data_IF_441565543483
#
_entry.id   IF_441565543483
#
_cell.length_a   1.000
_cell.length_b   1.000
_cell.length_c   1.000
_cell.angle_alpha   90.00
_cell.angle_beta   90.00
_cell.angle_gamma   90.00
#
_symmetry.space_group_name_H-M   'P 1'
#
loop_
_entity.id
_entity.type
_entity.pdbx_description
1 polymer ?
#
# COMPACT_ATOMS: atom_id res chain seq x y z
N UNK A 1 -13.68 -26.72 -27.04
CA UNK A 1 -13.54 -25.87 -26.03
C UNK A 1 -11.92 -26.04 -26.53
N UNK A 2 -11.02 -26.94 -26.56
CA UNK A 2 -9.73 -27.06 -26.60
C UNK A 2 -9.28 -26.74 -27.73
N UNK A 3 -9.59 -26.94 -28.52
CA UNK A 3 -9.40 -26.47 -30.24
C UNK A 3 -9.33 -24.75 -30.54
N UNK A 4 -10.43 -24.19 -30.02
CA UNK A 4 -10.57 -22.66 -30.04
C UNK A 4 -9.83 -22.04 -28.99
N UNK A 5 -9.20 -22.48 -28.07
CA UNK A 5 -8.49 -22.14 -26.77
C UNK A 5 -6.83 -21.67 -27.81
N UNK A 6 -6.36 -23.07 -28.16
CA UNK A 6 -5.39 -23.44 -28.82
C UNK A 6 -4.77 -22.05 -29.94
N UNK A 7 -6.04 -21.91 -30.93
CA UNK A 7 -6.52 -21.01 -32.07
C UNK A 7 -6.08 -19.48 -31.26
N UNK A 8 -6.81 -19.28 -30.27
CA UNK A 8 -6.78 -18.05 -29.67
C UNK A 8 -5.52 -17.85 -29.37
N UNK A 9 -4.42 -18.75 -28.51
CA UNK A 9 -3.46 -18.43 -28.11
C UNK A 9 -2.39 -18.59 -28.83
N UNK A 10 -2.31 -18.91 -30.28
CA UNK A 10 -1.45 -18.88 -31.22
C UNK A 10 -1.73 -17.11 -31.73
N UNK A 11 -2.63 -16.73 -32.16
CA UNK A 11 -3.17 -15.78 -33.10
C UNK A 11 -2.71 -14.78 -31.91
N UNK A 12 -2.61 -14.55 -30.28
CA UNK A 12 -1.99 -13.83 -29.53
C UNK A 12 -0.40 -13.97 -29.28
N UNK A 13 -0.01 -15.14 -29.61
CA UNK A 13 1.42 -15.05 -29.07
C UNK A 13 2.39 -14.75 -30.99
N UNK A 14 1.39 -14.83 -31.70
CA UNK A 14 1.70 -14.24 -33.26
C UNK A 14 1.73 -12.54 -33.35
N UNK A 15 1.02 -12.28 -32.60
CA UNK A 15 0.54 -10.65 -32.85
C UNK A 15 1.52 -10.14 -32.13
N UNK A 16 2.06 -10.31 -30.93
CA UNK A 16 2.86 -9.78 -30.00
C UNK A 16 4.29 -10.82 -29.60
N UNK A 17 5.78 -9.97 -29.63
CA UNK A 17 6.86 -10.97 -29.26
C UNK A 17 6.70 -11.25 -27.58
N UNK A 18 5.90 -11.97 -26.91
CA UNK A 18 5.91 -12.52 -25.28
C UNK A 18 7.17 -13.32 -25.16
N UNK A 19 7.86 -12.92 -24.15
CA UNK A 19 8.76 -13.89 -23.99
C UNK A 19 8.21 -15.79 -23.30
N UNK A 20 9.24 -16.65 -22.70
CA UNK A 20 8.50 -17.44 -22.27
C UNK A 20 7.74 -17.52 -21.35
N UNK A 21 8.04 -16.94 -20.27
CA UNK A 21 7.06 -16.96 -19.10
C UNK A 21 5.43 -16.17 -19.16
N UNK A 22 5.94 -14.98 -20.15
CA UNK A 22 4.56 -14.10 -20.25
C UNK A 22 3.81 -14.92 -20.97
N UNK A 23 4.31 -15.94 -22.04
CA UNK A 23 3.15 -16.87 -23.17
C UNK A 23 3.12 -18.00 -22.06
N UNK A 24 3.77 -18.77 -20.71
CA UNK A 24 3.15 -19.44 -20.11
C UNK A 24 1.97 -19.29 -19.44
N UNK A 25 1.81 -18.09 -18.82
CA UNK A 25 0.95 -17.28 -17.87
C UNK A 25 -0.46 -17.37 -18.91
N UNK A 26 -0.26 -16.53 -20.46
CA UNK A 26 -1.32 -16.71 -20.58
C UNK A 26 -1.65 -18.18 -21.05
N UNK A 27 -0.89 -18.67 -21.56
CA UNK A 27 -1.48 -20.55 -22.16
C UNK A 27 -2.51 -20.88 -20.67
N UNK A 28 -2.00 -20.76 -19.43
CA UNK A 28 -2.14 -20.88 -18.11
C UNK A 28 -3.87 -20.24 -18.17
N UNK A 29 -3.92 -19.07 -18.03
CA UNK A 29 -5.27 -18.44 -17.67
C UNK A 29 -5.98 -18.61 -18.92
N UNK A 30 -5.80 -19.13 -20.37
CA UNK A 30 -6.69 -19.60 -21.60
C UNK A 30 -7.11 -21.12 -20.84
N UNK A 31 -6.44 -21.76 -20.08
CA UNK A 31 -6.71 -23.38 -20.00
C UNK A 31 -7.78 -23.27 -18.70
N UNK A 32 -7.63 -22.53 -17.62
CA UNK A 32 -8.61 -22.11 -16.92
C UNK A 32 -9.18 -21.30 -16.95
N UNK A 33 -9.75 -20.74 -18.67
CA UNK A 33 -10.96 -20.14 -18.92
C UNK A 33 -11.00 -18.20 -18.34
N UNK A 34 -9.81 -18.19 -18.01
CA UNK A 34 -9.87 -16.42 -17.47
C UNK A 34 -9.74 -15.84 -18.90
N UNK A 35 -10.45 -14.13 -18.90
CA UNK A 35 -10.39 -13.70 -19.42
C UNK A 35 -8.88 -13.00 -19.79
N UNK A 36 -7.90 -13.31 -20.64
CA UNK A 36 -6.65 -12.88 -20.91
C UNK A 36 -6.55 -11.98 -21.12
N UNK A 37 -7.43 -10.89 -22.05
CA UNK A 37 -7.68 -10.41 -22.38
C UNK A 37 -6.51 -8.49 -21.38
N UNK A 38 -7.26 -9.06 -20.12
CA UNK A 38 -6.80 -7.61 -18.72
C UNK A 38 -5.28 -8.06 -19.27
N UNK A 39 -4.65 -9.04 -19.30
CA UNK A 39 -2.65 -9.09 -19.30
C UNK A 39 -1.84 -9.02 -20.70
N UNK A 40 -3.00 -9.73 -21.88
CA UNK A 40 -2.26 -9.63 -22.98
C UNK A 40 -1.73 -8.67 -23.38
N UNK A 41 -0.89 -7.74 -23.09
CA UNK A 41 -0.07 -6.49 -23.07
C UNK A 41 1.23 -7.08 -23.04
N UNK A 42 2.09 -6.72 -24.34
CA UNK A 42 3.32 -6.44 -24.01
C UNK A 42 4.79 -5.65 -22.78
N UNK A 43 3.63 -4.59 -22.59
CA UNK A 43 4.11 -3.62 -21.55
C UNK A 43 3.62 -4.48 -20.18
N UNK A 44 3.24 -5.26 -20.01
CA UNK A 44 3.32 -6.14 -18.89
C UNK A 44 4.64 -6.88 -18.57
N UNK A 45 5.21 -6.58 -17.84
CA UNK A 45 6.24 -8.01 -17.57
C UNK A 45 5.79 -9.47 -16.86
N UNK A 46 6.03 -10.18 -17.02
CA UNK A 46 5.40 -11.70 -16.63
C UNK A 46 5.42 -11.95 -14.89
N UNK A 47 5.79 -10.70 -13.93
CA UNK A 47 5.32 -11.10 -12.51
C UNK A 47 3.76 -10.02 -12.86
N UNK A 48 3.71 -9.03 -13.71
CA UNK A 48 2.65 -8.23 -13.66
C UNK A 48 1.29 -8.69 -14.03
N UNK A 49 2.12 -9.77 -15.26
CA UNK A 49 0.56 -10.79 -15.56
C UNK A 49 0.14 -11.55 -14.88
N UNK A 50 0.87 -12.01 -13.84
CA UNK A 50 0.90 -12.90 -12.64
C UNK A 50 -0.13 -12.35 -11.56
N UNK A 51 -0.08 -10.96 -11.74
CA UNK A 51 -0.61 -10.48 -10.57
C UNK A 51 -2.47 -10.21 -11.28
N UNK A 52 -2.53 -9.72 -12.68
CA UNK A 52 -3.57 -9.86 -12.61
C UNK A 52 -4.26 -10.79 -12.73
N UNK A 53 -3.89 -12.60 -13.18
CA UNK A 53 -4.16 -13.69 -13.79
C UNK A 53 -4.87 -14.27 -12.06
N UNK A 54 -4.00 -13.86 -10.76
CA UNK A 54 -4.75 -14.21 -9.80
C UNK A 54 -5.71 -13.41 -9.31
N UNK A 55 -5.53 -12.33 -9.52
CA UNK A 55 -6.81 -11.38 -9.33
C UNK A 55 -7.97 -11.88 -10.59
N UNK A 56 -8.39 -12.22 -11.37
CA UNK A 56 -9.44 -13.05 -12.40
C UNK A 56 -9.66 -14.34 -11.60
N UNK A 57 -8.47 -15.28 -10.96
CA UNK A 57 -9.10 -16.80 -10.70
C UNK A 57 -9.87 -16.11 -9.32
N UNK A 58 -9.39 -15.42 -8.33
CA UNK A 58 -9.86 -14.50 -6.88
C UNK A 58 -11.40 -13.71 -7.26
N UNK A 59 -11.54 -13.33 -8.50
CA UNK A 59 -12.57 -12.31 -9.15
C UNK A 59 -13.06 -11.31 -8.37
N UNK A 60 -11.86 -10.60 -8.27
CA UNK A 60 -11.84 -9.37 -7.80
C UNK A 60 -11.59 -8.75 -9.76
N UNK A 61 -11.95 -7.24 -9.07
CA UNK A 61 -12.07 -6.09 -10.01
C UNK A 61 -10.75 -5.59 -10.35
N UNK A 62 -9.75 -6.70 -11.29
CA UNK A 62 -8.80 -6.23 -11.81
C UNK A 62 -8.57 -4.99 -12.45
N UNK A 63 -9.88 -4.32 -13.02
CA UNK A 63 -9.72 -2.91 -13.91
C UNK A 63 -8.96 -1.77 -12.95
N UNK A 64 -8.74 -2.16 -11.72
CA UNK A 64 -8.25 -1.51 -10.95
C UNK A 64 -6.60 -1.15 -10.82
N UNK A 65 -6.17 -2.16 -11.06
CA UNK A 65 -4.61 -2.63 -11.04
C UNK A 65 -4.06 -2.86 -12.01
N UNK A 66 -4.92 -3.31 -13.31
CA UNK A 66 -3.75 -4.29 -14.40
C UNK A 66 -3.61 -3.17 -15.45
N UNK A 67 -2.52 -2.00 -14.70
CA UNK A 67 -1.94 -1.04 -15.48
C UNK A 67 -0.31 -1.41 -15.43
N UNK A 68 0.22 -1.37 -16.70
CA UNK A 68 1.84 -1.42 -16.62
C UNK A 68 2.77 -0.36 -15.84
N UNK A 69 1.51 0.66 -15.48
CA UNK A 69 2.92 1.52 -14.75
C UNK A 69 2.42 1.29 -13.21
N UNK A 70 1.94 0.41 -12.94
CA UNK A 70 2.17 -0.07 -12.09
C UNK A 70 3.23 -1.29 -11.38
N UNK A 71 4.35 -1.82 -11.16
CA UNK A 71 4.74 -2.67 -11.01
C UNK A 71 4.11 -4.16 -10.07
N UNK A 72 5.01 -4.86 -10.53
CA UNK A 72 4.30 -6.17 -9.88
C UNK A 72 3.88 -6.13 -8.29
N UNK A 73 4.53 -5.42 -7.16
CA UNK A 73 4.51 -5.57 -5.81
C UNK A 73 3.34 -4.41 -5.25
N UNK A 74 2.84 -3.30 -6.12
CA UNK A 74 1.93 -2.36 -5.96
C UNK A 74 0.77 -3.00 -6.34
N UNK A 75 0.94 -4.00 -7.79
CA UNK A 75 -0.28 -4.69 -8.07
C UNK A 75 -0.70 -5.86 -7.01
N UNK A 76 0.24 -6.48 -6.54
CA UNK A 76 -0.22 -7.43 -5.05
C UNK A 76 -0.64 -6.45 -4.39
N UNK A 77 -0.10 -5.52 -3.92
CA UNK A 77 -1.26 -4.88 -2.63
C UNK A 77 -2.51 -4.76 -3.18
N UNK A 78 -2.49 -4.02 -4.19
CA UNK A 78 -3.82 -3.74 -4.20
C UNK A 78 -4.89 -5.03 -4.64
N UNK A 79 -4.13 -6.11 -5.43
CA UNK A 79 -5.08 -7.17 -5.37
C UNK A 79 -5.72 -7.89 -4.03
N UNK A 80 -4.12 -7.93 -2.86
CA UNK A 80 -4.72 -8.59 -1.76
C UNK A 80 -5.93 -7.76 -0.87
N UNK A 81 -5.69 -6.13 -1.34
CA UNK A 81 -6.89 -5.76 -0.60
C UNK A 81 -8.00 -5.97 -1.27
N UNK A 82 -8.19 -6.05 -2.26
CA UNK A 82 -9.29 -6.62 -3.05
C UNK A 82 -10.16 -7.86 -3.02
N UNK A 83 -9.18 -8.54 -2.36
CA UNK A 83 -9.93 -9.99 -1.94
C UNK A 83 -10.40 -9.89 -0.55
N UNK A 84 -9.64 -9.28 0.36
CA UNK A 84 -10.03 -8.72 1.78
C UNK A 84 -11.13 -8.36 1.68
N UNK A 85 -11.42 -7.42 0.58
CA UNK A 85 -13.28 -6.55 0.42
C UNK A 85 -12.32 -4.94 1.12
N UNK A 86 -11.33 -4.69 1.37
CA UNK A 86 -11.25 -3.40 1.52
C UNK A 86 -10.87 -2.53 0.70
N UNK A 87 -11.16 -1.42 0.98
CA UNK A 87 -11.54 -0.17 0.09
C UNK A 87 -9.86 0.47 -0.31
N UNK A 88 -9.71 -0.10 -1.18
CA UNK A 88 -8.13 0.24 -2.32
C UNK A 88 -8.72 1.04 -2.55
N UNK A 89 -8.97 2.16 -3.05
CA UNK A 89 -9.43 3.59 -3.70
C UNK A 89 -8.64 4.16 -2.70
N UNK A 90 -8.40 4.05 -1.62
CA UNK A 90 -7.37 4.89 -0.39
C UNK A 90 -5.71 4.90 -0.98
N UNK A 91 -5.16 3.82 -1.64
CA UNK A 91 -3.77 3.80 -2.03
C UNK A 91 -3.73 2.99 -3.64
N UNK A 92 -4.68 2.83 -4.03
CA UNK A 92 -4.42 2.51 -5.78
C UNK A 92 -4.42 3.57 -6.48
N UNK A 93 -2.71 4.03 -6.06
CA UNK A 93 -2.18 5.02 -6.83
C UNK A 93 -1.16 5.42 -7.15
N UNK A 94 -0.93 5.44 -8.40
CA UNK A 94 0.65 5.39 -8.96
C UNK A 94 1.75 6.39 -7.83
N UNK A 95 0.74 7.38 -7.40
CA UNK A 95 1.42 8.83 -6.10
C UNK A 95 2.24 7.88 -5.22
N UNK A 96 1.61 7.01 -4.47
CA UNK A 96 1.99 6.08 -3.47
C UNK A 96 3.05 5.25 -3.60
N UNK A 97 4.04 5.27 -3.14
CA UNK A 97 4.77 4.24 -3.02
C UNK A 97 4.87 2.88 -2.59
N UNK A 98 5.31 1.65 -2.90
CA UNK A 98 4.59 0.72 -1.94
C UNK A 98 4.84 0.43 -0.62
N UNK A 99 5.76 0.84 0.34
CA UNK A 99 5.70 0.90 1.69
C UNK A 99 4.35 2.30 2.03
N UNK A 100 4.40 2.85 1.50
CA UNK A 100 2.99 4.13 1.76
C UNK A 100 1.51 3.06 1.48
N UNK A 101 1.75 2.69 0.42
CA UNK A 101 0.59 1.51 0.04
C UNK A 101 0.22 0.14 1.28
N UNK A 102 1.06 0.00 1.58
CA UNK A 102 1.50 -1.22 2.82
C UNK A 102 0.67 -0.36 4.29
N UNK A 103 1.49 0.57 4.62
CA UNK A 103 0.58 1.31 5.64
C UNK A 103 -0.60 1.20 5.69
N UNK A 104 -1.30 2.22 4.49
CA UNK A 104 -2.77 2.41 3.87
C UNK A 104 -3.55 0.84 4.52
N UNK A 105 -2.72 -0.41 3.69
CA UNK A 105 -3.15 -1.52 3.75
C UNK A 105 -3.84 -1.93 5.31
N UNK A 106 -2.54 -1.99 5.41
CA UNK A 106 -2.86 -2.01 7.27
C UNK A 106 -3.82 -1.32 8.32
N UNK A 107 -3.89 0.22 8.24
CA UNK A 107 -5.07 0.68 8.87
C UNK A 107 -6.08 -0.02 8.61
N UNK A 108 -6.36 0.21 7.05
CA UNK A 108 -7.78 -0.41 6.37
C UNK A 108 -8.14 -2.15 7.27
N UNK A 109 -6.94 -2.84 7.39
CA UNK A 109 -7.01 -4.15 8.05
C UNK A 109 -7.42 -3.77 9.49
N UNK A 110 -7.33 -2.85 10.34
CA UNK A 110 -7.46 -2.28 11.59
C UNK A 110 -8.85 -1.85 11.64
N UNK A 111 -8.90 -1.35 10.96
CA UNK A 111 -10.69 -1.18 10.36
C UNK A 111 -10.12 0.42 11.26
N UNK A 112 -9.22 1.68 11.20
CA UNK A 112 -9.04 2.76 11.38
C UNK A 112 -9.12 3.96 10.30
N UNK A 113 -9.72 4.66 10.41
CA UNK A 113 -9.41 6.01 9.67
C UNK A 113 -8.20 6.21 8.37
N UNK A 114 -8.31 5.73 7.76
CA UNK A 114 -6.96 6.04 6.59
C UNK A 114 -7.16 7.51 6.34
N UNK A 115 -8.34 7.84 5.82
CA UNK A 115 -8.16 9.24 5.01
C UNK A 115 -7.20 10.77 5.60
N UNK A 116 -7.22 10.21 6.93
CA UNK A 116 -6.34 11.13 7.74
C UNK A 116 -4.81 11.52 7.21
N UNK A 117 -4.26 9.87 7.06
CA UNK A 117 -2.95 10.09 6.58
C UNK A 117 -2.58 8.91 4.94
N UNK A 118 -3.85 8.76 3.92
CA UNK A 118 -3.74 8.42 2.96
C UNK A 118 -3.63 9.78 2.14
N UNK A 119 -2.33 10.33 1.94
CA UNK A 119 -1.84 11.18 1.55
C UNK A 119 -0.15 11.53 1.52
N UNK A 120 0.35 11.36 -0.51
CA UNK A 120 1.54 10.97 -0.64
C UNK A 120 2.50 11.77 0.09
N UNK A 121 2.38 12.88 0.34
CA UNK A 121 3.11 14.01 1.69
C UNK A 121 3.99 13.25 2.73
N UNK A 122 3.34 12.10 3.54
CA UNK A 122 3.34 11.41 4.36
C UNK A 122 4.58 10.48 3.89
N UNK A 123 5.92 10.03 4.18
CA UNK A 123 6.56 9.10 3.94
C UNK A 123 5.68 8.03 4.82
N UNK A 124 6.28 5.92 4.32
CA UNK A 124 5.48 5.26 4.92
C UNK A 124 5.88 5.27 6.75
N UNK A 125 7.15 5.94 7.21
CA UNK A 125 7.49 5.79 8.87
C UNK A 125 6.73 6.96 9.26
N UNK A 126 6.26 7.94 8.88
CA UNK A 126 5.27 8.76 9.08
C UNK A 126 4.09 8.40 9.47
N UNK A 127 3.16 7.56 8.35
CA UNK A 127 1.80 7.10 8.23
C UNK A 127 2.14 6.19 9.31
N UNK A 128 3.50 5.17 9.66
CA UNK A 128 3.22 4.24 10.57
C UNK A 128 2.91 5.04 11.63
N UNK A 129 3.82 5.83 12.52
CA UNK A 129 3.25 6.48 13.43
C UNK A 129 2.46 7.31 13.84
N UNK A 130 1.44 7.75 12.55
CA UNK A 130 0.14 7.99 12.82
C UNK A 130 -0.86 6.83 12.74
N UNK A 131 -0.91 5.56 12.04
CA UNK A 131 -1.60 4.80 12.07
C UNK A 131 -1.35 4.23 13.50
N UNK A 132 -0.26 3.71 14.27
CA UNK A 132 -0.04 3.46 15.77
C UNK A 132 -0.85 4.53 16.48
N UNK A 133 -0.92 5.71 16.41
CA UNK A 133 -1.46 6.36 17.03
C UNK A 133 -2.74 6.58 17.45
N UNK A 134 -3.54 6.35 15.75
CA UNK A 134 -4.85 6.22 15.58
C UNK A 134 -5.19 4.28 16.31
N UNK A 135 -4.71 4.09 16.38
CA UNK A 135 -4.91 2.29 16.86
C UNK A 135 -5.51 2.49 18.68
N UNK A 136 -4.21 3.63 18.70
CA UNK A 136 -4.70 3.98 20.60
C UNK A 136 -5.65 4.95 20.79
N UNK A 137 -6.57 5.29 20.03
CA UNK A 137 -7.42 6.21 20.13
C UNK A 137 -6.54 8.01 20.73
N UNK A 138 -5.48 8.22 20.12
CA UNK A 138 -4.64 9.06 20.57
C UNK A 138 -5.31 10.21 19.39
N UNK A 139 -5.23 11.77 20.77
CA UNK A 139 -5.40 12.65 19.42
C UNK A 139 -4.20 13.24 18.85
N UNK A 140 -4.62 12.39 16.71
CA UNK A 140 -2.86 12.58 15.98
C UNK A 140 -3.05 13.61 15.61
N UNK A 141 -3.96 14.63 15.16
CA UNK A 141 -4.26 15.86 14.62
C UNK A 141 -3.26 17.31 15.58
N UNK A 142 -2.33 16.64 16.29
CA UNK A 142 -1.65 16.93 17.16
C UNK A 142 -0.24 17.17 16.31
N UNK A 143 0.02 16.17 15.36
CA UNK A 143 1.21 15.68 15.09
C UNK A 143 1.48 15.32 13.78
N UNK A 144 0.09 14.83 12.78
CA UNK A 144 0.09 14.31 11.97
C UNK A 144 -0.07 15.61 10.84
N UNK A 145 1.27 16.22 10.56
CA UNK A 145 1.86 17.14 9.62
C UNK A 145 2.80 16.65 9.15
N UNK A 146 2.94 16.55 8.02
CA UNK A 146 4.37 16.34 6.95
C UNK A 146 5.79 17.19 7.68
N UNK A 147 5.14 18.34 7.93
CA UNK A 147 6.76 19.19 8.60
C UNK A 147 7.26 18.54 9.80
N UNK A 148 6.64 17.59 10.46
CA UNK A 148 7.73 16.37 11.73
C UNK A 148 8.12 15.13 11.06
N UNK A 149 8.85 15.20 11.10
CA UNK A 149 9.71 13.88 11.11
C UNK A 149 9.39 12.36 11.44
N UNK A 150 9.03 11.38 11.34
CA UNK A 150 8.71 10.56 11.77
C UNK A 150 9.09 10.46 13.20
N UNK A 151 10.39 10.47 13.49
CA UNK A 151 10.95 10.38 14.80
C UNK A 151 10.35 11.54 15.77
N UNK A 152 10.28 12.53 15.14
CA UNK A 152 9.85 13.62 15.68
C UNK A 152 8.03 12.91 15.87
N UNK A 153 7.47 12.56 15.46
CA UNK A 153 6.04 11.71 15.67
C UNK A 153 6.18 10.80 16.65
N UNK A 154 7.36 10.47 16.37
CA UNK A 154 7.04 9.39 17.47
C UNK A 154 7.21 9.74 18.83
N UNK A 155 7.95 10.42 18.97
CA UNK A 155 8.26 11.14 20.72
C UNK A 155 6.73 12.07 20.50
N UNK A 156 5.98 12.69 20.15
CA UNK A 156 5.18 12.86 19.84
C UNK A 156 3.79 11.78 20.92
N UNK A 157 3.46 11.06 19.62
CA UNK A 157 2.99 9.78 20.07
C UNK A 157 3.39 9.35 21.24
N UNK A 158 4.43 8.67 21.55
CA UNK A 158 5.02 8.43 22.78
C UNK A 158 4.69 9.12 23.97
N UNK A 159 4.90 10.17 24.30
CA UNK A 159 3.95 11.45 25.12
C UNK A 159 2.98 11.20 25.22
N UNK A 160 1.99 11.19 24.48
CA UNK A 160 0.53 11.34 24.14
C UNK A 160 -0.04 10.11 25.16
N UNK A 161 1.03 9.06 24.30
CA UNK A 161 0.57 7.76 25.54
C UNK A 161 0.94 7.18 26.67
N UNK A 162 2.16 8.25 27.68
CA UNK A 162 2.13 8.33 28.76
C UNK A 162 1.31 9.53 29.02
N UNK A 163 0.47 10.31 28.25
CA UNK A 163 -0.30 11.10 29.31
C UNK A 163 0.78 12.57 29.50
N UNK A 164 1.32 12.59 28.95
CA UNK A 164 2.76 14.15 29.15
C UNK A 164 2.16 15.01 28.56
N UNK A 165 2.39 16.22 28.84
CA UNK A 165 2.17 17.35 27.69
C UNK A 165 3.73 17.69 27.16
N UNK A 166 2.81 17.54 25.37
CA UNK A 166 3.59 17.27 24.07
C UNK A 166 3.73 18.35 24.05
N UNK A 167 2.95 19.79 24.53
CA UNK A 167 2.77 21.22 23.91
C UNK A 167 4.74 21.99 23.78
N UNK A 168 5.36 21.20 25.13
CA UNK A 168 6.51 21.96 25.71
C UNK A 168 7.66 21.53 24.54
N UNK A 169 7.20 20.46 23.47
CA UNK A 169 8.32 19.66 22.65
C UNK A 169 7.45 19.84 21.12
N UNK A 170 6.19 20.22 21.19
CA UNK A 170 5.48 20.35 20.39
C UNK A 170 5.93 21.19 18.80
N UNK A 171 6.95 21.35 17.96
CA UNK A 171 8.16 22.27 17.64
C UNK A 171 8.61 21.42 16.69
N UNK A 172 8.56 21.45 15.25
CA UNK A 172 9.09 20.98 14.23
C UNK A 172 10.73 20.74 13.83
N UNK A 173 11.31 22.55 14.77
CA UNK A 173 12.49 23.18 14.83
C UNK A 173 13.09 22.55 16.30
N UNK A 174 12.30 21.36 16.62
CA UNK A 174 13.34 21.14 17.70
C UNK A 174 13.76 19.79 17.40
N UNK A 175 15.30 19.13 17.47
CA UNK A 175 15.63 17.86 17.18
C UNK A 175 14.78 16.72 17.86
N UNK A 176 14.88 15.89 17.04
CA UNK A 176 14.04 14.67 17.43
C UNK A 176 14.75 13.69 19.28
N UNK A 177 16.16 14.04 19.23
CA UNK A 177 16.77 13.67 20.28
C UNK A 177 16.24 14.70 21.59
N UNK A 178 16.33 15.87 21.56
CA UNK A 178 15.61 16.73 22.63
C UNK A 178 14.85 16.91 22.88
N UNK A 179 13.55 16.96 22.14
CA UNK A 179 12.18 16.39 22.35
C UNK A 179 12.27 14.87 22.93
N UNK A 180 12.77 14.01 22.73
CA UNK A 180 13.17 12.56 23.31
C UNK A 180 13.27 12.73 24.96
N UNK A 181 14.61 13.78 24.92
CA UNK A 181 15.45 14.42 26.24
C UNK A 181 14.35 14.69 27.43
N UNK A 182 13.47 15.62 26.62
CA UNK A 182 12.30 16.62 27.00
C UNK A 182 11.06 15.37 27.65
N UNK A 183 10.74 14.45 26.79
CA UNK A 183 9.95 13.87 27.44
C UNK A 183 9.74 13.06 28.39
N UNK A 184 11.49 11.96 28.25
CA UNK A 184 11.92 11.13 29.87
C UNK A 184 11.89 11.96 30.57
N UNK A 185 12.65 13.74 31.00
CA UNK A 185 12.87 14.27 31.80
C UNK A 185 11.03 14.44 32.59
N UNK A 186 10.13 14.81 31.95
CA UNK A 186 8.58 15.07 32.04
C UNK A 186 8.04 13.80 32.67
N UNK A 187 8.51 12.51 32.17
CA UNK A 187 8.08 11.17 32.41
C UNK A 187 8.47 10.62 33.71
N UNK A 188 9.52 11.44 34.23
CA UNK A 188 10.34 10.94 35.37
C UNK A 188 10.13 11.59 36.16
N UNK A 189 9.20 12.98 35.96
CA UNK A 189 8.56 13.43 37.45
C UNK A 189 7.40 13.27 37.44
N UNK A 190 6.73 12.33 36.99
CA UNK A 190 5.54 12.27 37.12
C UNK A 190 4.85 10.53 38.22
N UNK A 191 6.35 10.82 39.10
CA UNK A 191 6.48 9.47 40.38
C UNK A 191 6.58 11.04 41.77
#
# INVERSE_FOLDING_TARGET
MKENQEKIYRDLINKYNFDKNQKAVINYGLKEGLDVTWYVNPEFNYFQMEQVRFGLENKVNVSIYANPEFDYRKMSIIRIGLEKGLNVSYYASSEFNREQMVEIYYGLEDKIDVSIYANPEFDEHQMNEIRLGLCKDLDISIYARPEFSWLQMKQIRLGLENKINVELYLNPSIEWQEMKEIRLELQGNKK
#
